data_IF_195226764228
#
_entry.id   IF_195226764228
#
_cell.length_a   1.000
_cell.length_b   1.000
_cell.length_c   1.000
_cell.angle_alpha   90.00
_cell.angle_beta   90.00
_cell.angle_gamma   90.00
#
_symmetry.space_group_name_H-M   'P 1'
#
loop_
_entity.id
_entity.type
_entity.pdbx_description
1 polymer ?
#
# COMPACT_ATOMS: atom_id res chain seq x y z
N UNK A 1 1.07 10.75 -13.69
CA UNK A 1 0.99 12.47 -14.17
C UNK A 1 2.37 13.14 -13.49
N UNK A 2 2.71 14.22 -13.89
CA UNK A 2 4.40 15.13 -13.20
C UNK A 2 2.87 15.80 -12.51
N UNK A 3 3.96 16.22 -11.00
CA UNK A 3 3.42 16.91 -10.14
C UNK A 3 4.27 18.14 -10.45
N UNK A 4 2.90 19.61 -10.56
CA UNK A 4 3.12 20.89 -11.34
C UNK A 4 3.26 21.59 -9.54
N UNK A 5 4.66 22.38 -9.18
CA UNK A 5 4.07 23.20 -7.93
C UNK A 5 4.42 24.47 -8.23
N UNK A 6 3.47 25.81 -7.96
CA UNK A 6 3.34 27.14 -7.98
C UNK A 6 4.07 28.18 -7.45
N UNK A 7 5.00 28.59 -7.22
CA UNK A 7 6.16 29.46 -6.73
C UNK A 7 6.17 30.47 -7.10
N UNK A 8 6.66 31.62 -5.89
CA UNK A 8 6.56 33.14 -6.71
C UNK A 8 7.44 33.63 -7.55
N UNK A 9 8.28 32.21 -7.83
CA UNK A 9 9.37 32.14 -9.00
C UNK A 9 9.02 31.39 -10.11
N UNK A 10 8.17 30.84 -10.21
CA UNK A 10 7.44 30.16 -11.34
C UNK A 10 6.99 29.00 -11.01
N UNK A 11 6.88 27.89 -11.75
CA UNK A 11 6.29 26.64 -11.96
C UNK A 11 7.52 25.97 -12.10
N UNK A 12 7.15 24.81 -11.19
CA UNK A 12 8.34 23.63 -10.88
C UNK A 12 7.55 22.61 -11.23
N UNK A 13 7.90 21.53 -12.38
CA UNK A 13 7.32 20.08 -12.71
C UNK A 13 8.54 19.41 -12.49
N UNK A 14 7.71 18.54 -11.74
CA UNK A 14 8.54 17.55 -11.02
C UNK A 14 8.36 15.97 -12.06
N UNK A 15 9.42 15.37 -12.54
CA UNK A 15 8.99 14.78 -13.38
C UNK A 15 9.96 13.18 -12.56
N UNK A 16 9.20 11.97 -12.90
CA UNK A 16 10.31 10.88 -12.34
C UNK A 16 11.38 10.63 -12.79
N UNK A 17 11.52 11.48 -14.60
CA UNK A 17 12.99 10.93 -14.86
C UNK A 17 13.87 12.21 -14.39
N UNK A 18 13.78 13.23 -13.65
CA UNK A 18 14.56 13.78 -12.79
C UNK A 18 14.90 13.53 -11.68
N UNK A 19 14.10 12.52 -10.98
CA UNK A 19 14.81 11.45 -9.74
C UNK A 19 15.54 10.24 -10.23
N UNK A 20 15.67 9.92 -11.29
CA UNK A 20 16.54 8.57 -11.38
C UNK A 20 17.50 8.90 -12.30
N UNK A 21 18.15 10.27 -12.59
CA UNK A 21 18.99 10.92 -12.86
C UNK A 21 19.79 11.14 -12.19
N UNK A 22 19.56 11.75 -10.63
CA UNK A 22 20.04 12.13 -9.74
C UNK A 22 20.77 10.85 -8.55
N UNK A 23 19.69 9.88 -8.74
CA UNK A 23 20.56 8.81 -8.66
C UNK A 23 21.20 8.15 -8.82
N UNK A 24 21.50 8.16 -10.81
CA UNK A 24 22.76 7.76 -11.27
C UNK A 24 24.09 8.49 -11.03
N UNK A 25 23.61 9.70 -10.72
CA UNK A 25 24.78 10.95 -10.59
C UNK A 25 25.48 10.75 -9.16
N UNK A 26 25.06 10.16 -8.00
CA UNK A 26 25.18 9.49 -7.28
C UNK A 26 25.97 8.16 -7.00
N UNK A 27 25.58 7.26 -7.81
CA UNK A 27 26.04 5.98 -7.83
C UNK A 27 27.29 6.60 -9.07
N UNK A 28 27.46 7.14 -9.99
CA UNK A 28 28.96 7.56 -10.77
C UNK A 28 29.81 8.41 -9.50
N UNK A 29 29.72 9.00 -8.86
CA UNK A 29 30.63 9.68 -7.98
C UNK A 29 30.72 8.99 -6.88
N UNK A 30 30.50 7.57 -6.43
CA UNK A 30 31.18 6.87 -5.66
C UNK A 30 32.66 5.95 -6.16
N UNK A 31 33.09 6.59 -7.16
CA UNK A 31 34.43 6.15 -7.81
C UNK A 31 35.19 7.13 -7.92
N UNK A 32 35.71 6.72 -6.39
CA UNK A 32 37.25 7.83 -6.14
C UNK A 32 38.45 7.28 -6.08
N UNK A 33 39.14 6.59 -6.04
CA UNK A 33 39.77 5.62 -5.91
C UNK A 33 40.72 6.17 -4.57
N UNK A 34 40.78 5.10 -3.99
CA UNK A 34 41.22 4.56 -2.80
C UNK A 34 43.10 4.41 -2.71
N UNK A 35 43.09 5.71 -1.64
CA UNK A 35 44.89 5.80 -1.87
C UNK A 35 44.69 5.04 -0.49
N UNK A 36 46.30 3.79 -0.95
CA UNK A 36 46.32 2.96 -0.02
C UNK A 36 46.64 3.31 1.20
N UNK A 37 45.70 3.29 2.46
CA UNK A 37 45.95 3.67 3.74
C UNK A 37 46.54 2.52 4.31
N UNK A 38 47.64 2.12 4.56
CA UNK A 38 47.99 1.16 5.55
C UNK A 38 47.77 0.71 6.96
N UNK A 39 46.53 -0.25 6.30
CA UNK A 39 45.80 -0.60 7.66
C UNK A 39 46.92 -1.49 8.96
N UNK A 40 47.10 -0.99 9.90
CA UNK A 40 47.66 -1.91 10.97
C UNK A 40 47.31 -3.16 11.24
N UNK A 41 47.63 -4.25 11.71
CA UNK A 41 47.62 -5.47 11.58
C UNK A 41 46.47 -6.25 12.58
N UNK A 42 46.33 -5.17 13.69
CA UNK A 42 45.26 -5.80 14.65
C UNK A 42 43.93 -5.09 14.10
N UNK A 43 43.39 -4.66 13.06
CA UNK A 43 42.17 -4.01 12.26
C UNK A 43 42.01 -4.92 11.28
N UNK A 44 42.43 -6.29 11.48
CA UNK A 44 42.48 -7.36 10.04
C UNK A 44 41.21 -7.91 10.88
N UNK A 45 39.92 -7.42 11.03
CA UNK A 45 38.98 -8.52 11.22
C UNK A 45 38.08 -8.73 9.72
N UNK A 46 38.13 -10.35 10.07
CA UNK A 46 38.11 -11.45 9.05
C UNK A 46 36.69 -11.74 9.37
N UNK A 47 35.66 -11.30 8.43
CA UNK A 47 34.18 -11.71 8.21
C UNK A 47 34.16 -13.10 8.13
N UNK A 48 33.96 -14.32 9.49
CA UNK A 48 33.37 -15.64 8.31
C UNK A 48 32.58 -15.61 7.75
N UNK A 49 32.69 -15.40 6.55
CA UNK A 49 31.42 -15.90 5.91
C UNK A 49 31.05 -17.66 5.51
N UNK A 50 29.37 -17.50 6.25
CA UNK A 50 28.68 -18.29 6.89
C UNK A 50 28.03 -18.73 5.04
N UNK A 51 27.71 -19.56 4.62
CA UNK A 51 27.02 -20.01 3.82
C UNK A 51 25.47 -19.35 3.66
N UNK A 52 25.12 -18.58 3.27
CA UNK A 52 23.87 -18.43 2.95
C UNK A 52 22.69 -19.63 2.34
N UNK A 53 22.74 -20.95 2.97
CA UNK A 53 21.69 -21.70 2.39
C UNK A 53 20.59 -20.87 2.08
N UNK A 54 19.90 -20.89 1.21
CA UNK A 54 18.80 -20.27 0.73
C UNK A 54 18.09 -20.46 1.82
N UNK A 55 17.31 -19.77 2.85
CA UNK A 55 16.75 -20.53 3.77
C UNK A 55 15.24 -20.19 3.12
N UNK A 56 14.47 -21.31 3.34
CA UNK A 56 12.98 -21.50 2.31
C UNK A 56 12.22 -20.94 3.30
N UNK A 57 11.58 -19.57 2.42
CA UNK A 57 10.32 -18.70 2.73
C UNK A 57 9.25 -19.91 4.07
N UNK A 58 9.06 -20.56 3.69
CA UNK A 58 8.30 -22.16 3.89
C UNK A 58 8.49 -22.34 5.50
N UNK A 59 9.74 -22.42 5.86
CA UNK A 59 10.32 -22.38 7.31
C UNK A 59 10.16 -21.91 8.23
N UNK A 60 10.15 -20.40 7.68
CA UNK A 60 9.50 -19.19 9.13
C UNK A 60 8.66 -19.14 9.14
N UNK A 61 7.12 -19.60 8.42
CA UNK A 61 5.79 -20.22 8.95
C UNK A 61 5.96 -20.79 10.33
N UNK A 62 6.86 -21.81 10.51
CA UNK A 62 6.58 -22.84 11.56
C UNK A 62 7.68 -23.19 12.47
N UNK A 63 8.13 -21.96 12.81
CA UNK A 63 9.17 -21.50 14.20
C UNK A 63 8.38 -20.41 14.73
N UNK A 64 7.97 -21.01 15.98
CA UNK A 64 7.91 -20.01 17.10
C UNK A 64 8.46 -18.82 17.29
N UNK A 65 7.87 -17.51 17.28
CA UNK A 65 8.68 -16.21 17.03
C UNK A 65 9.51 -15.98 18.41
N UNK A 66 9.25 -16.94 19.64
CA UNK A 66 10.74 -16.96 20.93
C UNK A 66 11.80 -17.58 20.90
N UNK A 67 11.40 -18.93 19.59
CA UNK A 67 12.45 -19.82 19.02
C UNK A 67 13.95 -18.88 18.16
N UNK A 68 13.11 -17.69 17.72
CA UNK A 68 14.02 -17.21 16.92
C UNK A 68 15.00 -15.79 17.27
N UNK A 69 16.53 -15.97 16.55
CA UNK A 69 17.42 -15.14 17.17
C UNK A 69 16.52 -13.59 16.87
N UNK A 70 17.09 -12.80 17.18
CA UNK A 70 16.94 -11.32 17.05
C UNK A 70 17.01 -11.03 15.70
N UNK A 71 18.57 -11.21 14.99
CA UNK A 71 18.67 -10.94 13.80
C UNK A 71 17.44 -11.70 12.67
N UNK A 72 17.17 -12.95 12.89
CA UNK A 72 16.45 -13.57 12.09
C UNK A 72 14.67 -13.16 12.10
N UNK A 73 14.44 -12.48 13.17
CA UNK A 73 13.21 -11.73 13.63
C UNK A 73 12.88 -10.64 12.58
N UNK A 74 14.38 -9.67 12.48
CA UNK A 74 14.45 -8.69 11.99
C UNK A 74 14.31 -8.82 10.65
N UNK A 75 15.06 -9.60 9.76
CA UNK A 75 15.10 -9.90 8.64
C UNK A 75 13.91 -10.55 8.12
N UNK A 76 13.04 -11.59 8.81
CA UNK A 76 11.70 -11.43 8.47
C UNK A 76 10.82 -10.81 8.44
N UNK A 77 10.64 -9.61 9.46
CA UNK A 77 9.68 -8.52 9.45
C UNK A 77 10.22 -7.51 8.56
N UNK A 78 11.70 -7.60 8.41
CA UNK A 78 11.83 -6.24 6.60
C UNK A 78 11.55 -7.21 5.48
N UNK A 79 11.48 -8.44 5.46
CA UNK A 79 11.12 -9.13 3.93
C UNK A 79 9.36 -8.87 4.08
N UNK A 80 8.25 -8.91 5.36
CA UNK A 80 7.43 -8.96 5.33
C UNK A 80 6.84 -7.82 4.70
N UNK A 81 7.57 -6.51 5.17
CA UNK A 81 7.59 -5.16 5.07
C UNK A 81 7.67 -5.17 3.25
N UNK A 82 8.68 -5.74 2.85
CA UNK A 82 9.11 -5.90 1.47
C UNK A 82 7.68 -6.20 0.50
N UNK A 83 7.04 -6.94 1.18
CA UNK A 83 6.62 -8.14 0.21
C UNK A 83 5.23 -7.37 0.48
N UNK A 84 4.92 -6.70 1.34
CA UNK A 84 3.71 -5.81 1.78
C UNK A 84 3.52 -4.57 0.61
N UNK A 85 4.77 -4.11 0.43
CA UNK A 85 4.87 -2.59 -0.19
C UNK A 85 5.36 -3.01 -1.78
N UNK A 86 5.53 -4.45 -2.11
CA UNK A 86 5.33 -5.13 -3.41
C UNK A 86 3.97 -5.41 -3.92
N UNK A 87 3.26 -6.03 -3.15
CA UNK A 87 1.68 -6.41 -3.08
C UNK A 87 0.85 -4.78 -3.37
N UNK A 88 1.51 -3.67 -2.70
CA UNK A 88 0.76 -2.44 -2.74
C UNK A 88 0.91 -1.99 -4.05
N UNK A 89 2.07 -1.94 -4.68
CA UNK A 89 2.62 -1.37 -5.92
C UNK A 89 1.81 -2.20 -7.06
N UNK A 90 1.77 -3.74 -6.70
CA UNK A 90 1.04 -4.57 -7.53
C UNK A 90 -0.27 -4.38 -8.17
N UNK A 91 -1.23 -4.24 -6.51
CA UNK A 91 -2.50 -3.62 -6.71
C UNK A 91 -2.61 -2.31 -8.05
N UNK A 92 -1.75 -1.63 -8.11
CA UNK A 92 -2.07 -0.87 -8.82
C UNK A 92 -1.69 -1.01 -10.26
N UNK A 93 -0.69 -1.63 -10.61
CA UNK A 93 -0.25 -1.97 -11.89
C UNK A 93 -1.04 -2.90 -12.17
N UNK A 94 -1.70 -4.38 -11.71
CA UNK A 94 -2.30 -4.92 -12.29
C UNK A 94 -4.15 -5.08 -12.44
N UNK A 95 -4.01 -3.90 -12.05
CA UNK A 95 -5.53 -3.62 -11.73
C UNK A 95 -6.17 -2.81 -12.81
N UNK A 96 -5.47 -1.60 -13.80
CA UNK A 96 -5.22 -0.93 -14.73
C UNK A 96 -6.69 -1.74 -15.79
N UNK A 97 -6.27 -3.05 -15.82
CA UNK A 97 -7.65 -3.53 -17.02
C UNK A 97 -8.85 -3.65 -16.35
N UNK A 98 -8.89 -4.18 -15.10
CA UNK A 98 -10.46 -4.38 -14.21
C UNK A 98 -10.72 -2.77 -13.96
N UNK A 99 -10.01 -2.10 -14.09
CA UNK A 99 -10.58 -0.57 -13.88
C UNK A 99 -11.59 -0.32 -15.03
N UNK A 100 -11.33 -0.02 -16.08
CA UNK A 100 -11.71 -0.05 -17.25
C UNK A 100 -12.70 -0.87 -17.28
N UNK A 101 -12.99 -2.55 -16.79
CA UNK A 101 -14.10 -3.06 -16.70
C UNK A 101 -15.03 -2.85 -15.68
N UNK A 102 -14.75 -2.11 -14.68
CA UNK A 102 -15.76 -1.41 -13.25
C UNK A 102 -16.16 -0.02 -13.69
N UNK A 103 -15.22 0.65 -14.75
CA UNK A 103 -16.74 1.83 -15.26
C UNK A 103 -17.04 1.80 -16.22
N UNK A 104 -17.24 0.60 -17.09
CA UNK A 104 -18.32 0.22 -17.54
C UNK A 104 -19.40 -0.36 -17.35
N UNK A 105 -19.35 -0.86 -15.80
CA UNK A 105 -20.61 -1.42 -15.21
C UNK A 105 -20.94 -0.42 -13.70
N UNK A 106 -22.56 -0.26 -13.81
CA UNK A 106 -22.56 0.66 -12.40
C UNK A 106 -22.61 -0.16 -11.24
N UNK A 107 -22.25 0.86 -10.34
CA UNK A 107 -22.06 0.41 -8.70
C UNK A 107 -22.83 -1.11 -8.70
N UNK A 108 -23.94 -0.36 -8.15
CA UNK A 108 -25.01 -1.90 -7.89
C UNK A 108 -24.81 -3.53 -8.60
N UNK A 109 -24.03 -3.19 -9.88
CA UNK A 109 -23.65 -4.58 -10.59
C UNK A 109 -22.76 -5.25 -10.25
N UNK A 110 -21.48 -4.59 -10.24
CA UNK A 110 -20.19 -4.62 -9.20
C UNK A 110 -20.40 -5.10 -8.00
N UNK A 111 -21.17 -4.68 -7.36
CA UNK A 111 -21.65 -5.11 -6.06
C UNK A 111 -22.47 -6.38 -6.41
N UNK A 112 -22.70 -6.73 -7.28
CA UNK A 112 -23.31 -7.91 -7.17
C UNK A 112 -25.05 -8.64 -7.42
N UNK A 113 -25.63 -7.06 -7.12
CA UNK A 113 -26.86 -6.48 -6.46
C UNK A 113 -27.50 -6.43 -7.86
N UNK A 114 -28.84 -7.32 -7.54
CA UNK A 114 -29.72 -7.06 -8.94
C UNK A 114 -31.01 -6.52 -8.14
N UNK A 115 -31.37 -5.32 -9.04
CA UNK A 115 -32.44 -4.33 -8.82
C UNK A 115 -33.65 -5.26 -9.60
N UNK A 116 -33.77 -6.36 -9.89
CA UNK A 116 -35.18 -7.13 -10.83
C UNK A 116 -35.77 -7.71 -9.26
N UNK A 117 -34.98 -7.83 -8.20
CA UNK A 117 -35.47 -8.74 -7.30
C UNK A 117 -36.07 -7.62 -6.31
N UNK A 118 -36.63 -7.05 -5.70
CA UNK A 118 -36.73 -6.19 -4.46
C UNK A 118 -35.80 -7.41 -3.42
N UNK A 119 -34.71 -6.86 -3.05
CA UNK A 119 -33.95 -7.72 -2.07
C UNK A 119 -34.38 -6.89 -0.68
N UNK A 120 -34.92 -7.69 0.17
CA UNK A 120 -35.28 -7.45 1.59
C UNK A 120 -33.94 -6.98 2.40
N UNK A 121 -32.74 -6.10 2.00
CA UNK A 121 -31.46 -5.66 2.87
C UNK A 121 -31.94 -5.43 3.73
N UNK A 122 -31.68 -6.06 5.14
CA UNK A 122 -32.19 -6.20 6.87
C UNK A 122 -30.52 -5.59 7.38
N UNK A 123 -29.60 -5.06 6.54
CA UNK A 123 -28.45 -4.20 6.66
C UNK A 123 -29.43 -2.75 6.55
N UNK A 124 -30.31 -1.99 7.57
CA UNK A 124 -30.62 -0.64 7.68
C UNK A 124 -29.30 -0.03 8.35
N UNK A 125 -29.21 1.14 7.25
CA UNK A 125 -28.10 1.88 7.38
C UNK A 125 -28.80 2.43 8.30
N UNK A 126 -28.03 3.32 9.09
CA UNK A 126 -28.12 4.16 10.12
C UNK A 126 -28.81 5.88 9.54
N UNK A 127 -28.62 5.44 7.88
CA UNK A 127 -29.54 6.96 7.45
C UNK A 127 -30.03 6.27 6.23
N UNK A 128 -31.27 7.37 6.43
CA UNK A 128 -31.90 6.69 4.94
C UNK A 128 -32.14 8.29 3.90
N UNK A 129 -32.21 7.57 2.82
CA UNK A 129 -32.69 8.87 1.90
C UNK A 129 -33.99 8.47 1.39
N UNK A 130 -34.23 9.65 1.19
CA UNK A 130 -35.92 10.60 1.14
C UNK A 130 -35.69 11.98 0.34
N UNK A 131 -37.47 12.31 -0.40
CA UNK A 131 -37.44 13.70 -1.14
C UNK A 131 -37.89 14.69 0.48
N UNK A 132 -37.80 15.77 -0.21
CA UNK A 132 -38.34 16.79 0.53
C UNK A 132 -39.78 17.46 0.12
N UNK A 133 -40.02 18.22 0.65
CA UNK A 133 -41.35 18.98 -0.04
C UNK A 133 -41.01 19.29 -1.30
N UNK A 134 -39.94 19.80 -1.78
CA UNK A 134 -39.60 21.04 -2.77
C UNK A 134 -38.74 20.01 -3.68
N UNK A 135 -39.19 18.60 -3.63
CA UNK A 135 -38.43 17.32 -4.15
C UNK A 135 -36.92 16.92 -4.16
N UNK A 136 -36.83 17.74 -3.30
CA UNK A 136 -34.98 17.44 -3.18
C UNK A 136 -34.48 16.44 -2.21
N UNK A 137 -33.53 15.81 -2.81
CA UNK A 137 -33.04 14.95 -2.31
C UNK A 137 -32.08 15.09 -1.04
N UNK A 138 -32.67 14.07 0.27
CA UNK A 138 -32.18 14.60 1.39
C UNK A 138 -31.55 13.04 2.26
N UNK A 139 -30.50 13.42 2.92
CA UNK A 139 -29.99 12.13 4.08
C UNK A 139 -30.59 12.35 5.24
N UNK A 140 -31.58 11.90 5.78
CA UNK A 140 -32.55 11.60 7.23
C UNK A 140 -32.11 10.59 8.08
N UNK A 141 -31.14 10.78 8.90
CA UNK A 141 -30.76 9.89 10.23
C UNK A 141 -32.24 9.07 10.75
N UNK A 142 -32.74 8.87 10.14
CA UNK A 142 -34.19 7.89 10.90
C UNK A 142 -33.54 6.71 11.88
N UNK A 143 -33.46 6.75 13.15
CA UNK A 143 -33.14 5.79 14.18
C UNK A 143 -34.11 4.99 14.20
N UNK A 144 -34.06 3.89 13.69
CA UNK A 144 -35.22 2.91 13.62
C UNK A 144 -35.46 1.95 15.01
N UNK A 145 -34.48 2.62 16.16
CA UNK A 145 -34.47 1.55 17.34
C UNK A 145 -35.79 2.22 18.35
N UNK A 146 -36.36 3.42 17.59
CA UNK A 146 -37.55 4.28 18.46
C UNK A 146 -38.82 4.28 17.49
N UNK A 147 -39.25 2.70 17.49
CA UNK A 147 -40.54 2.63 17.08
C UNK A 147 -41.16 1.67 17.86
N UNK A 148 -42.42 2.18 18.75
CA UNK A 148 -43.30 1.43 18.81
C UNK A 148 -43.60 0.08 19.72
N UNK A 149 -43.84 0.59 21.48
CA UNK A 149 -43.85 0.01 22.13
C UNK A 149 -44.67 0.50 23.40
N UNK A 150 -45.56 2.03 22.76
CA UNK A 150 -46.31 2.71 23.64
C UNK A 150 -47.60 1.72 24.38
N UNK A 151 -47.32 0.82 25.18
CA UNK A 151 -48.73 0.40 25.86
C UNK A 151 -48.74 0.53 26.93
#
# INVERSE_FOLDING_TARGET
MPVTEVTENGVIRHSLEEYMEVEQDFAAAATTDKVAQVVPEELNITMKEIDESSINASEFESISPMEMTIEETLRARADERRRKLKEFNYKFHNNVSKIDEYEKEPAYKRLGVDLSTNQTNTTNSRISVGTDSNNDLQLRSNNSYLHDNVD
#
